data_IF_034762719815
#
_entry.id   IF_034762719815
#
_cell.length_a   1.000
_cell.length_b   1.000
_cell.length_c   1.000
_cell.angle_alpha   90.00
_cell.angle_beta   90.00
_cell.angle_gamma   90.00
#
_symmetry.space_group_name_H-M   'P 1'
#
loop_
_entity.id
_entity.type
_entity.pdbx_description
1 polymer ?
#
# COMPACT_ATOMS: atom_id res chain seq x y z
N UNK A 1 -60.31 -30.79 -33.44
CA UNK A 1 -59.08 -31.62 -34.47
C UNK A 1 -57.90 -30.74 -34.19
N UNK A 2 -57.31 -31.94 -32.86
CA UNK A 2 -55.84 -33.12 -33.36
C UNK A 2 -55.77 -33.12 -34.70
N UNK A 3 -54.21 -33.60 -34.14
CA UNK A 3 -53.14 -33.99 -33.19
C UNK A 3 -51.79 -34.43 -33.99
N UNK A 4 -51.05 -34.28 -33.31
CA UNK A 4 -49.43 -34.99 -33.20
C UNK A 4 -49.18 -34.85 -31.90
N UNK A 5 -48.70 -35.20 -30.64
CA UNK A 5 -48.62 -36.93 -30.35
C UNK A 5 -46.69 -36.66 -29.52
N UNK A 6 -46.70 -36.53 -28.62
CA UNK A 6 -45.75 -37.13 -27.56
C UNK A 6 -44.29 -37.77 -28.17
N UNK A 7 -43.33 -38.57 -27.16
CA UNK A 7 -43.60 -37.86 -25.43
C UNK A 7 -41.93 -38.12 -24.91
N UNK A 8 -41.78 -37.64 -23.81
CA UNK A 8 -41.25 -38.19 -22.54
C UNK A 8 -40.23 -38.96 -22.62
N UNK A 9 -39.11 -38.72 -22.06
CA UNK A 9 -38.62 -39.11 -20.29
C UNK A 9 -36.78 -39.55 -20.24
N UNK A 10 -36.70 -38.92 -19.10
CA UNK A 10 -35.95 -39.86 -18.11
C UNK A 10 -33.95 -39.97 -18.14
N UNK A 11 -33.48 -39.88 -17.24
CA UNK A 11 -32.10 -40.28 -16.32
C UNK A 11 -32.10 -41.30 -16.44
N UNK A 12 -30.64 -41.92 -15.91
CA UNK A 12 -29.40 -41.71 -15.71
C UNK A 12 -28.65 -43.06 -16.10
N UNK A 13 -26.93 -42.87 -15.62
CA UNK A 13 -25.78 -43.79 -16.03
C UNK A 13 -24.98 -43.95 -16.98
N UNK A 14 -23.82 -44.02 -16.20
CA UNK A 14 -22.36 -44.39 -16.22
C UNK A 14 -22.06 -45.42 -17.23
N UNK A 15 -21.26 -45.61 -17.92
CA UNK A 15 -20.16 -46.00 -17.81
C UNK A 15 -18.39 -46.44 -18.71
N UNK A 16 -17.59 -46.44 -18.54
CA UNK A 16 -16.28 -47.06 -19.16
C UNK A 16 -16.05 -46.49 -20.56
N UNK A 17 -14.78 -45.79 -20.33
CA UNK A 17 -13.37 -46.64 -21.07
C UNK A 17 -12.40 -46.15 -20.32
N UNK A 18 -11.49 -47.45 -20.46
CA UNK A 18 -10.81 -47.82 -19.54
C UNK A 18 -8.99 -47.46 -19.84
N UNK A 19 -7.81 -47.42 -19.26
CA UNK A 19 -6.62 -47.58 -19.17
C UNK A 19 -5.76 -46.13 -19.30
N UNK A 20 -4.65 -46.46 -18.65
CA UNK A 20 -3.76 -46.64 -17.47
C UNK A 20 -3.40 -45.83 -16.85
N UNK A 21 -3.08 -46.43 -15.22
CA UNK A 21 -2.08 -45.19 -15.12
C UNK A 21 -0.46 -44.97 -14.75
N UNK A 22 -0.07 -43.69 -14.56
CA UNK A 22 1.15 -43.14 -13.79
C UNK A 22 1.06 -41.94 -13.14
N UNK A 23 0.80 -41.95 -11.73
CA UNK A 23 0.98 -41.71 -10.48
C UNK A 23 2.24 -40.81 -10.67
N UNK A 24 1.97 -39.47 -10.78
CA UNK A 24 3.73 -38.80 -10.29
C UNK A 24 2.65 -37.44 -9.28
N UNK A 25 3.45 -37.38 -8.06
CA UNK A 25 3.24 -37.84 -6.70
C UNK A 25 3.03 -35.89 -6.16
N UNK A 26 1.64 -35.54 -5.09
CA UNK A 26 2.28 -34.48 -4.39
C UNK A 26 2.49 -35.12 -2.98
N UNK A 27 3.39 -34.20 -2.45
CA UNK A 27 3.83 -34.36 -0.92
C UNK A 27 4.01 -32.66 -0.72
N UNK A 28 3.44 -32.38 0.69
CA UNK A 28 3.73 -31.09 1.25
C UNK A 28 4.19 -31.63 2.16
N UNK A 29 5.04 -31.19 2.90
CA UNK A 29 5.63 -30.74 4.31
C UNK A 29 5.41 -32.17 5.34
N UNK A 30 6.47 -32.14 5.98
CA UNK A 30 6.70 -32.72 7.61
C UNK A 30 8.18 -32.79 7.84
N UNK A 31 8.47 -32.00 8.93
CA UNK A 31 9.94 -31.60 9.82
C UNK A 31 10.10 -33.20 9.67
N UNK A 32 11.86 -33.08 9.91
CA UNK A 32 12.51 -32.92 11.48
C UNK A 32 14.34 -33.53 10.93
N UNK A 33 15.04 -32.24 11.18
CA UNK A 33 16.26 -31.56 11.70
C UNK A 33 16.83 -33.21 12.68
N UNK A 34 16.65 -34.07 12.39
CA UNK A 34 17.28 -35.25 13.85
C UNK A 34 18.26 -36.12 13.09
N UNK A 35 18.32 -36.53 11.96
CA UNK A 35 19.19 -37.96 11.28
C UNK A 35 20.48 -37.60 10.46
N UNK A 36 20.95 -36.13 10.98
CA UNK A 36 22.61 -35.81 10.10
C UNK A 36 23.29 -35.46 11.24
N UNK A 37 23.37 -35.90 12.35
CA UNK A 37 24.45 -35.92 13.60
C UNK A 37 24.52 -37.49 14.09
N UNK A 38 23.70 -38.59 13.44
CA UNK A 38 24.46 -39.64 14.27
C UNK A 38 25.13 -40.66 13.33
N UNK A 39 25.44 -39.99 12.04
CA UNK A 39 26.61 -40.70 11.20
C UNK A 39 28.05 -40.15 11.53
N UNK A 40 28.36 -38.74 12.19
CA UNK A 40 29.67 -38.82 12.27
C UNK A 40 30.30 -39.37 13.57
N UNK A 41 29.57 -39.68 14.64
CA UNK A 41 29.71 -40.13 15.92
C UNK A 41 30.25 -41.98 15.81
N UNK A 42 30.42 -42.12 14.98
CA UNK A 42 30.60 -43.71 15.00
C UNK A 42 32.02 -44.40 13.90
N UNK A 43 33.02 -43.19 13.80
CA UNK A 43 33.99 -43.30 13.16
C UNK A 43 35.15 -43.26 14.38
N UNK A 44 34.96 -42.92 15.43
CA UNK A 44 36.30 -42.29 16.64
C UNK A 44 36.05 -43.21 17.15
N UNK A 45 36.02 -44.61 17.04
CA UNK A 45 36.37 -46.09 18.18
C UNK A 45 37.39 -46.72 17.44
N UNK A 46 38.76 -46.76 16.97
CA UNK A 46 39.74 -47.72 17.06
C UNK A 46 41.17 -46.82 17.49
N UNK A 47 41.46 -47.35 18.28
CA UNK A 47 42.93 -46.78 18.98
C UNK A 47 43.63 -47.50 17.74
N UNK A 48 44.50 -46.65 17.09
CA UNK A 48 45.55 -47.13 16.40
C UNK A 48 47.26 -47.27 16.80
N UNK A 49 47.76 -48.04 17.04
CA UNK A 49 49.04 -47.92 17.75
C UNK A 49 49.71 -47.18 16.83
N UNK A 50 50.60 -46.44 17.24
CA UNK A 50 51.45 -45.04 16.89
C UNK A 50 52.84 -45.96 16.45
N UNK A 51 52.89 -46.44 15.83
CA UNK A 51 54.50 -46.90 15.12
C UNK A 51 55.08 -45.56 14.94
N UNK A 52 56.23 -45.35 15.42
CA UNK A 52 56.93 -44.27 14.96
C UNK A 52 57.59 -44.25 13.88
N UNK A 53 57.20 -43.11 13.12
CA UNK A 53 57.80 -42.92 11.71
C UNK A 53 58.17 -41.74 11.66
N UNK A 54 59.32 -41.23 11.81
CA UNK A 54 59.90 -39.87 11.06
C UNK A 54 59.59 -39.80 9.57
N UNK A 55 59.45 -38.69 8.91
CA UNK A 55 58.76 -38.77 7.94
C UNK A 55 57.90 -37.14 8.27
N UNK A 56 58.41 -36.03 7.79
CA UNK A 56 57.64 -34.65 7.54
C UNK A 56 56.28 -34.88 6.40
N UNK A 57 55.34 -35.08 6.82
CA UNK A 57 54.04 -34.84 6.19
C UNK A 57 54.32 -33.61 5.36
N UNK A 58 54.62 -32.91 4.24
CA UNK A 58 53.93 -31.67 3.29
C UNK A 58 52.63 -31.66 3.30
N UNK A 59 52.29 -30.58 4.46
CA UNK A 59 50.93 -30.33 4.06
C UNK A 59 50.22 -28.77 3.47
N UNK A 60 49.81 -29.65 2.17
CA UNK A 60 49.92 -28.40 1.01
C UNK A 60 48.84 -28.02 1.59
N UNK A 61 48.91 -26.31 2.28
CA UNK A 61 47.93 -25.64 1.99
C UNK A 61 46.91 -25.25 1.39
N UNK A 62 46.22 -25.69 0.66
CA UNK A 62 44.99 -25.48 -0.24
C UNK A 62 43.84 -24.07 0.39
N UNK A 63 44.44 -23.22 0.39
CA UNK A 63 43.43 -22.20 0.45
C UNK A 63 42.29 -21.93 -0.28
N UNK A 64 41.56 -23.06 0.52
CA UNK A 64 40.15 -22.61 -0.29
C UNK A 64 39.23 -21.28 -0.03
N UNK A 65 39.72 -19.87 -0.61
CA UNK A 65 39.35 -18.78 -0.90
C UNK A 65 37.08 -18.99 -1.11
N UNK A 66 36.83 -19.52 0.02
CA UNK A 66 35.30 -19.25 0.44
C UNK A 66 35.06 -17.55 -0.61
N UNK A 67 34.60 -17.50 -1.55
CA UNK A 67 34.10 -16.20 -1.82
C UNK A 67 33.18 -15.87 -1.42
N UNK A 68 33.16 -15.43 -0.30
CA UNK A 68 32.23 -14.67 0.31
C UNK A 68 31.50 -13.82 -0.23
N UNK A 69 30.32 -13.89 -0.68
CA UNK A 69 29.90 -13.18 -1.56
C UNK A 69 29.35 -11.86 -1.35
N UNK A 70 30.77 -10.84 -1.31
CA UNK A 70 30.22 -9.65 -1.12
C UNK A 70 29.47 -9.07 -1.92
N UNK A 71 28.16 -8.41 -0.82
CA UNK A 71 27.37 -8.10 -1.41
C UNK A 71 27.84 -6.83 -2.06
N UNK A 72 27.90 -6.66 -3.41
CA UNK A 72 28.79 -5.49 -3.87
C UNK A 72 27.65 -4.16 -4.10
N UNK A 73 28.01 -3.26 -3.11
CA UNK A 73 27.07 -2.17 -3.11
C UNK A 73 27.40 -1.07 -4.52
N UNK A 74 26.02 -0.60 -4.27
CA UNK A 74 26.45 0.30 -5.82
C UNK A 74 27.31 1.11 -5.42
N UNK A 75 27.96 1.74 -6.95
CA UNK A 75 28.86 2.84 -6.66
C UNK A 75 27.87 4.19 -6.46
N UNK A 76 28.93 5.32 -5.71
CA UNK A 76 28.19 6.43 -5.42
C UNK A 76 27.42 6.84 -6.41
N UNK A 77 27.97 7.29 -7.77
CA UNK A 77 26.92 7.40 -9.08
C UNK A 77 25.73 6.72 -9.09
N UNK A 78 26.31 5.55 -9.37
CA UNK A 78 24.82 4.41 -9.36
C UNK A 78 23.42 4.76 -8.24
N UNK A 79 24.25 4.77 -6.99
CA UNK A 79 23.39 5.33 -5.65
C UNK A 79 22.87 6.54 -6.14
N UNK A 80 23.47 7.49 -6.64
CA UNK A 80 22.68 8.84 -6.54
C UNK A 80 21.73 9.26 -7.78
N UNK A 81 21.96 8.17 -8.82
CA UNK A 81 20.78 8.84 -9.84
C UNK A 81 19.16 7.31 -9.32
N UNK A 82 19.66 6.43 -9.03
CA UNK A 82 18.93 5.41 -8.44
C UNK A 82 18.12 6.01 -6.91
N UNK A 83 18.76 6.66 -6.41
CA UNK A 83 17.95 7.48 -5.47
C UNK A 83 16.90 8.28 -5.74
N UNK A 84 17.51 9.03 -6.93
CA UNK A 84 16.79 10.40 -7.23
C UNK A 84 15.78 9.66 -7.94
N UNK A 85 15.75 8.62 -9.10
CA UNK A 85 14.95 8.46 -9.31
C UNK A 85 13.71 7.99 -8.65
N UNK A 86 13.87 6.83 -7.43
CA UNK A 86 13.14 6.12 -6.52
C UNK A 86 12.29 7.85 -5.91
N UNK A 87 12.94 8.62 -5.08
CA UNK A 87 12.33 9.85 -5.07
C UNK A 87 11.32 10.51 -5.56
N UNK A 88 11.31 10.43 -6.96
CA UNK A 88 11.08 11.16 -7.96
C UNK A 88 9.54 10.43 -8.28
N UNK A 89 10.09 9.07 -8.22
CA UNK A 89 8.70 7.75 -8.42
C UNK A 89 8.25 8.08 -6.95
N UNK A 90 8.37 8.43 -6.13
CA UNK A 90 7.35 8.42 -4.80
C UNK A 90 7.00 9.73 -4.88
N UNK A 91 7.79 10.62 -5.44
CA UNK A 91 6.67 12.14 -5.18
C UNK A 91 5.64 12.03 -6.82
N UNK A 92 5.70 10.90 -7.48
CA UNK A 92 4.97 10.63 -8.52
C UNK A 92 3.44 9.85 -7.96
N UNK A 93 3.39 9.00 -7.20
CA UNK A 93 2.68 8.31 -6.49
C UNK A 93 1.86 9.51 -5.14
N UNK A 94 2.57 10.40 -4.71
CA UNK A 94 1.53 11.83 -3.86
C UNK A 94 0.92 11.97 -4.89
N UNK A 95 1.34 12.25 -6.01
CA UNK A 95 0.81 12.84 -7.05
C UNK A 95 -0.46 12.02 -7.15
N UNK A 96 -0.63 10.82 -7.84
CA UNK A 96 -1.78 10.07 -7.84
C UNK A 96 -2.30 9.68 -6.46
N UNK A 97 -2.27 9.88 -5.61
CA UNK A 97 -2.91 9.93 -4.32
C UNK A 97 -3.54 11.32 -4.33
N UNK A 98 -2.87 12.36 -4.84
CA UNK A 98 -4.24 13.93 -4.52
C UNK A 98 -4.75 13.71 -5.60
N UNK A 99 -4.84 13.54 -6.87
CA UNK A 99 -5.43 13.28 -7.82
C UNK A 99 -6.67 12.11 -7.61
N UNK A 100 -6.21 11.04 -7.40
CA UNK A 100 -7.24 9.98 -6.98
C UNK A 100 -7.90 10.28 -6.34
N UNK A 101 -8.05 11.07 -4.86
CA UNK A 101 -8.38 11.66 -3.41
C UNK A 101 -9.61 12.50 -4.22
N UNK A 102 -9.03 13.33 -5.31
CA UNK A 102 -10.10 14.71 -5.51
C UNK A 102 -11.08 14.12 -6.00
N UNK A 103 -10.68 12.71 -7.63
CA UNK A 103 -11.46 12.48 -8.19
C UNK A 103 -12.53 11.35 -7.62
N UNK A 104 -12.18 11.18 -6.26
CA UNK A 104 -13.52 10.06 -5.30
C UNK A 104 -14.26 11.28 -5.22
N UNK A 105 -13.69 12.85 -4.25
CA UNK A 105 -14.16 13.81 -3.82
C UNK A 105 -15.52 14.15 -5.08
N UNK A 106 -15.02 14.14 -6.23
CA UNK A 106 -15.94 14.87 -7.22
C UNK A 106 -16.80 13.80 -8.12
N UNK A 107 -16.66 12.48 -7.50
CA UNK A 107 -17.71 11.61 -7.87
C UNK A 107 -17.16 11.15 -9.41
N UNK A 108 -16.07 11.69 -9.88
CA UNK A 108 -15.72 11.53 -11.66
C UNK A 108 -14.94 9.78 -11.56
N UNK A 109 -14.78 9.05 -10.53
CA UNK A 109 -14.53 7.83 -10.75
C UNK A 109 -14.82 6.69 -11.80
N UNK A 110 -15.91 6.99 -12.14
CA UNK A 110 -16.66 5.86 -13.02
C UNK A 110 -17.44 6.55 -14.32
N UNK A 111 -16.80 8.19 -14.57
CA UNK A 111 -17.07 8.33 -15.84
C UNK A 111 -16.38 8.49 -17.03
N UNK A 112 -15.24 7.38 -17.20
CA UNK A 112 -14.99 6.69 -18.29
C UNK A 112 -15.00 5.15 -18.54
N UNK A 113 -16.38 4.79 -18.95
CA UNK A 113 -17.43 3.89 -19.36
C UNK A 113 -16.55 2.39 -20.22
N UNK A 114 -15.31 3.09 -20.95
CA UNK A 114 -14.88 2.34 -21.74
C UNK A 114 -13.29 2.17 -21.25
N UNK A 115 -12.28 1.37 -21.82
CA UNK A 115 -11.44 1.29 -21.40
C UNK A 115 -10.19 0.99 -22.01
N UNK A 116 -9.38 1.58 -22.80
CA UNK A 116 -8.26 0.74 -23.88
C UNK A 116 -7.26 1.28 -23.42
N UNK A 117 -6.17 0.67 -23.42
CA UNK A 117 -5.06 0.35 -22.71
C UNK A 117 -4.10 1.49 -23.48
N UNK A 118 -4.16 2.33 -25.19
CA UNK A 118 -3.58 2.92 -25.58
C UNK A 118 -4.46 3.92 -26.46
N UNK A 119 -5.81 4.03 -26.18
CA UNK A 119 -6.35 4.90 -27.24
C UNK A 119 -7.89 5.43 -26.42
N UNK A 120 -7.19 5.91 -25.08
CA UNK A 120 -7.99 7.08 -24.76
C UNK A 120 -7.76 8.71 -24.96
N UNK A 121 -8.24 9.09 -25.25
CA UNK A 121 -7.78 10.53 -25.88
C UNK A 121 -9.43 11.34 -25.50
N UNK A 122 -8.93 12.43 -24.99
CA UNK A 122 -10.48 13.37 -24.89
C UNK A 122 -11.22 13.44 -26.80
N UNK A 123 -12.63 13.32 -26.16
CA UNK A 123 -13.33 13.49 -27.36
C UNK A 123 -13.08 14.96 -28.39
N UNK A 124 -12.74 14.75 -29.23
CA UNK A 124 -12.33 15.98 -29.76
C UNK A 124 -13.32 16.84 -30.96
N UNK A 125 -14.32 16.29 -30.73
CA UNK A 125 -16.07 17.01 -31.55
C UNK A 125 -17.05 16.67 -30.44
N UNK A 126 -17.81 17.91 -30.75
CA UNK A 126 -19.13 18.03 -29.87
C UNK A 126 -20.10 16.74 -30.01
N UNK A 127 -20.26 16.34 -30.97
CA UNK A 127 -21.23 15.00 -31.52
C UNK A 127 -20.40 14.17 -30.49
N UNK A 128 -19.21 13.61 -30.74
CA UNK A 128 -17.92 12.86 -30.12
C UNK A 128 -18.31 12.80 -28.62
N UNK A 129 -18.44 13.87 -27.56
CA UNK A 129 -18.76 14.59 -26.50
C UNK A 129 -19.96 14.12 -25.82
N UNK A 130 -21.28 14.28 -27.05
CA UNK A 130 -22.90 13.92 -26.84
C UNK A 130 -22.78 12.17 -26.66
N UNK A 131 -22.16 11.65 -27.91
CA UNK A 131 -21.68 10.14 -27.82
C UNK A 131 -21.75 9.40 -26.52
N UNK A 132 -20.42 9.82 -25.68
CA UNK A 132 -19.83 9.70 -24.91
C UNK A 132 -20.31 9.95 -23.41
N UNK A 133 -21.22 11.01 -23.21
CA UNK A 133 -22.37 11.36 -22.54
C UNK A 133 -23.54 10.61 -22.76
N UNK A 134 -24.07 10.27 -23.30
CA UNK A 134 -25.51 9.38 -23.63
C UNK A 134 -24.87 7.67 -23.23
N UNK A 135 -23.53 7.57 -23.72
CA UNK A 135 -23.36 6.25 -22.87
C UNK A 135 -22.99 6.20 -21.41
N UNK A 136 -22.62 7.51 -20.74
CA UNK A 136 -22.60 7.64 -19.34
C UNK A 136 -24.19 7.78 -18.69
N UNK A 137 -24.96 8.09 -19.22
CA UNK A 137 -26.27 8.17 -18.92
C UNK A 137 -27.02 6.92 -18.93
N UNK A 138 -26.68 5.75 -19.18
CA UNK A 138 -26.83 4.18 -19.29
C UNK A 138 -26.42 3.19 -17.48
N UNK A 139 -25.08 4.00 -16.88
CA UNK A 139 -24.61 3.71 -16.14
C UNK A 139 -25.73 4.14 -14.93
N UNK A 140 -25.67 3.08 -13.80
CA UNK A 140 -26.48 3.51 -12.30
C UNK A 140 -25.59 4.51 -11.98
N UNK A 141 -24.59 5.17 -11.68
CA UNK A 141 -24.03 6.67 -10.68
C UNK A 141 -24.45 7.77 -11.44
N UNK A 142 -24.97 8.14 -12.94
CA UNK A 142 -26.03 8.91 -13.60
C UNK A 142 -27.10 8.77 -12.97
N UNK A 143 -27.71 7.75 -13.19
CA UNK A 143 -29.13 7.77 -12.59
C UNK A 143 -30.01 7.68 -11.20
N UNK A 144 -28.78 7.32 -10.32
CA UNK A 144 -29.04 7.44 -9.24
C UNK A 144 -28.28 8.72 -8.37
N UNK A 145 -27.32 9.15 -9.18
CA UNK A 145 -26.53 10.35 -8.37
C UNK A 145 -26.45 11.56 -9.03
N UNK A 146 -26.68 11.66 -10.54
CA UNK A 146 -26.66 12.80 -10.80
C UNK A 146 -27.52 12.84 -12.29
N UNK A 147 -29.39 12.62 -12.30
CA UNK A 147 -30.08 12.42 -13.17
C UNK A 147 -29.99 13.81 -14.01
N UNK A 148 -29.96 14.95 -13.26
CA UNK A 148 -30.23 16.25 -13.87
C UNK A 148 -28.07 16.63 -14.72
N UNK A 149 -27.43 16.12 -14.87
CA UNK A 149 -25.99 16.49 -15.40
C UNK A 149 -26.01 17.06 -16.76
N UNK A 150 -25.52 18.11 -17.04
CA UNK A 150 -25.25 18.28 -17.82
C UNK A 150 -24.05 18.29 -18.65
N UNK A 151 -23.61 18.73 -20.04
CA UNK A 151 -22.80 17.88 -20.89
C UNK A 151 -21.45 18.45 -20.37
N UNK A 152 -21.33 19.52 -19.49
CA UNK A 152 -20.20 20.40 -19.08
C UNK A 152 -19.50 20.08 -17.94
N UNK A 153 -20.86 19.83 -17.15
CA UNK A 153 -20.33 19.03 -15.53
C UNK A 153 -19.68 17.41 -15.92
N UNK A 154 -20.39 16.67 -16.98
CA UNK A 154 -19.99 15.57 -17.48
C UNK A 154 -18.55 15.58 -18.18
N UNK A 155 -18.10 16.70 -19.02
CA UNK A 155 -16.91 17.29 -19.33
C UNK A 155 -15.79 17.40 -18.19
N UNK A 156 -16.09 17.75 -17.33
CA UNK A 156 -15.07 18.25 -15.85
C UNK A 156 -15.09 16.84 -15.37
N UNK A 157 -15.73 15.34 -14.92
CA UNK A 157 -15.74 14.73 -14.24
C UNK A 157 -14.79 13.76 -15.31
N UNK A 158 -15.39 13.69 -16.41
CA UNK A 158 -14.53 12.91 -17.39
C UNK A 158 -13.05 13.12 -17.12
N UNK A 159 -12.40 14.94 -17.56
CA UNK A 159 -11.09 14.91 -17.79
C UNK A 159 -10.44 15.15 -16.25
N UNK A 160 -11.12 15.09 -14.81
CA UNK A 160 -10.80 14.39 -13.63
C UNK A 160 -10.28 13.13 -13.77
N UNK A 161 -11.15 12.28 -13.64
CA UNK A 161 -10.82 10.76 -14.44
C UNK A 161 -9.48 9.86 -15.31
N UNK A 162 -9.63 11.11 -16.75
CA UNK A 162 -8.82 11.43 -17.73
C UNK A 162 -7.65 11.63 -17.16
N UNK A 163 -7.47 12.56 -16.36
CA UNK A 163 -6.23 12.72 -15.78
C UNK A 163 -5.20 11.97 -14.80
N UNK A 164 -6.63 11.65 -13.74
CA UNK A 164 -5.57 10.04 -12.79
C UNK A 164 -5.19 9.21 -13.48
N UNK A 165 -6.02 8.70 -14.36
CA UNK A 165 -5.44 7.11 -15.62
C UNK A 165 -4.04 7.54 -15.98
N UNK A 166 -3.85 9.09 -16.95
CA UNK A 166 -3.07 9.11 -17.68
C UNK A 166 -1.70 9.64 -16.66
N UNK A 167 -2.15 9.86 -15.12
CA UNK A 167 -0.96 10.23 -13.84
C UNK A 167 -0.66 8.37 -13.53
N UNK A 168 -1.58 8.02 -13.65
CA UNK A 168 -1.38 6.39 -13.18
C UNK A 168 -0.32 6.08 -14.04
N UNK A 169 -0.24 5.97 -15.70
CA UNK A 169 0.86 5.31 -16.96
C UNK A 169 1.67 6.44 -16.53
N UNK A 170 1.78 7.55 -16.30
CA UNK A 170 2.99 8.11 -16.24
C UNK A 170 3.69 7.35 -14.60
N UNK A 171 3.09 7.32 -13.87
CA UNK A 171 4.00 6.83 -13.05
C UNK A 171 4.42 5.26 -13.10
N UNK A 172 3.70 4.29 -13.75
CA UNK A 172 3.92 3.28 -14.65
C UNK A 172 5.64 2.91 -14.98
N UNK A 173 5.47 4.23 -16.77
CA UNK A 173 6.38 4.53 -17.31
C UNK A 173 7.75 5.37 -16.80
N UNK A 174 7.85 6.31 -15.92
CA UNK A 174 8.45 6.58 -15.07
C UNK A 174 9.03 5.60 -14.08
N UNK A 175 8.47 4.77 -13.38
CA UNK A 175 9.39 3.57 -12.95
C UNK A 175 9.60 2.53 -13.70
N UNK A 176 9.37 1.69 -14.58
CA UNK A 176 9.98 0.85 -15.73
C UNK A 176 10.92 1.03 -16.38
N UNK A 177 10.97 2.09 -16.91
CA UNK A 177 11.96 2.67 -18.40
C UNK A 177 13.14 2.64 -17.54
N UNK A 178 13.15 3.79 -16.43
CA UNK A 178 14.34 3.56 -15.61
C UNK A 178 15.07 2.02 -15.04
N UNK A 179 13.76 1.51 -14.25
CA UNK A 179 14.11 0.51 -13.92
C UNK A 179 14.85 -0.72 -15.33
N UNK A 180 14.45 -0.98 -16.02
CA UNK A 180 14.94 -1.65 -16.84
C UNK A 180 16.42 -0.48 -17.51
N UNK A 181 16.36 -0.10 -17.33
CA UNK A 181 17.85 0.69 -18.05
C UNK A 181 18.78 0.40 -16.83
N UNK A 182 18.41 1.05 -15.69
CA UNK A 182 19.35 0.64 -14.61
C UNK A 182 19.80 -1.42 -14.51
N UNK A 183 18.68 -2.05 -14.93
CA UNK A 183 19.16 -3.59 -14.98
C UNK A 183 19.91 -3.59 -15.88
N UNK A 184 20.00 -3.61 -17.16
CA UNK A 184 20.53 -3.93 -18.29
C UNK A 184 22.18 -2.99 -18.04
N UNK A 185 22.06 -2.43 -17.42
CA UNK A 185 23.71 -1.55 -17.04
C UNK A 185 24.20 -2.06 -15.69
N UNK A 186 23.68 -3.23 -14.94
CA UNK A 186 24.37 -3.58 -14.39
C UNK A 186 24.29 -2.55 -13.12
N UNK A 187 23.35 -1.74 -13.03
CA UNK A 187 23.87 -0.69 -11.60
C UNK A 187 23.30 -0.71 -10.45
N UNK A 188 22.52 -1.66 -10.78
CA UNK A 188 21.89 -2.53 -9.39
C UNK A 188 22.48 -3.25 -8.36
N UNK A 189 22.63 -3.40 -7.24
CA UNK A 189 23.14 -4.64 -6.15
C UNK A 189 22.23 -5.54 -6.44
N UNK A 190 22.61 -6.91 -5.91
CA UNK A 190 21.84 -7.94 -5.48
C UNK A 190 20.27 -7.39 -4.94
N UNK A 191 20.65 -7.23 -3.50
CA UNK A 191 19.72 -6.67 -2.90
C UNK A 191 18.35 -5.10 -3.51
N UNK A 192 18.97 -4.46 -4.27
CA UNK A 192 18.27 -3.57 -4.54
C UNK A 192 17.28 -4.21 -6.02
N UNK A 193 18.12 -4.95 -6.72
CA UNK A 193 17.05 -5.67 -7.68
C UNK A 193 15.91 -6.64 -7.02
N UNK A 194 16.15 -7.63 -5.82
CA UNK A 194 14.95 -7.93 -5.37
C UNK A 194 13.71 -6.59 -4.84
N UNK A 195 14.14 -5.64 -4.00
CA UNK A 195 13.77 -4.36 -4.03
C UNK A 195 12.74 -3.53 -5.22
N UNK A 196 13.76 -3.53 -6.10
CA UNK A 196 13.05 -3.41 -7.66
C UNK A 196 11.62 -3.85 -8.12
N UNK A 197 11.77 -5.22 -8.22
CA UNK A 197 11.12 -6.04 -8.36
C UNK A 197 9.92 -5.96 -7.59
N UNK A 198 10.14 -6.13 -6.58
CA UNK A 198 9.07 -5.61 -5.28
C UNK A 198 8.37 -4.38 -6.02
N UNK A 199 8.94 -3.33 -6.03
CA UNK A 199 8.34 -2.32 -6.44
C UNK A 199 7.45 -2.14 -7.91
N UNK A 200 8.19 -2.86 -8.66
CA UNK A 200 7.61 -3.28 -10.12
C UNK A 200 5.82 -4.00 -9.82
N UNK A 201 5.77 -4.91 -8.71
CA UNK A 201 4.94 -6.05 -8.97
C UNK A 201 4.07 -5.21 -8.33
N UNK A 202 4.39 -4.04 -7.22
CA UNK A 202 3.97 -3.07 -6.47
C UNK A 202 2.57 -2.41 -7.67
N UNK A 203 3.42 -1.70 -8.48
CA UNK A 203 3.07 -0.82 -9.53
C UNK A 203 2.38 -0.98 -10.22
N UNK A 204 2.39 -2.64 -11.14
CA UNK A 204 1.39 -3.34 -11.68
C UNK A 204 0.25 -3.76 -11.33
N UNK A 205 -0.11 -4.41 -9.71
CA UNK A 205 -0.75 -4.79 -8.71
C UNK A 205 -1.66 -2.71 -8.49
N UNK A 206 -1.12 -1.99 -8.61
CA UNK A 206 -2.05 -0.60 -8.60
C UNK A 206 -2.70 -0.22 -9.57
N UNK A 207 -2.51 -0.75 -11.09
CA UNK A 207 -2.79 -0.57 -12.41
C UNK A 207 -4.04 -1.63 -12.30
N UNK A 208 -3.85 -2.61 -11.93
CA UNK A 208 -4.64 -3.88 -11.92
C UNK A 208 -6.12 -3.32 -10.73
N UNK A 209 -5.62 -3.35 -9.49
CA UNK A 209 -6.45 -2.78 -8.79
C UNK A 209 -7.50 -1.51 -8.62
N UNK A 210 -6.84 -0.43 -9.92
CA UNK A 210 -7.32 0.68 -10.21
C UNK A 210 -8.02 0.33 -11.36
N UNK A 211 -8.23 -0.62 -11.99
CA UNK A 211 -9.10 -1.19 -13.51
C UNK A 211 -10.05 -1.89 -12.74
N UNK A 212 -9.67 -2.72 -11.62
CA UNK A 212 -10.65 -3.90 -10.95
C UNK A 212 -11.87 -2.72 -10.42
N UNK A 213 -11.26 -1.65 -9.74
CA UNK A 213 -12.16 -1.13 -8.91
C UNK A 213 -13.34 -0.24 -9.86
N UNK A 214 -12.79 0.51 -10.82
CA UNK A 214 -13.48 0.99 -12.08
C UNK A 214 -15.10 -0.28 -12.63
N UNK A 215 -13.80 -0.95 -12.85
CA UNK A 215 -14.75 -2.46 -13.82
C UNK A 215 -16.29 -2.32 -12.57
N UNK A 216 -15.84 -2.47 -11.38
CA UNK A 216 -16.31 -2.90 -10.58
C UNK A 216 -17.91 -2.24 -10.16
N UNK A 217 -17.44 -0.72 -10.00
CA UNK A 217 -18.59 0.31 -9.53
C UNK A 217 -19.15 0.53 -11.15
N UNK A 218 -19.18 -0.12 -12.02
CA UNK A 218 -20.13 0.44 -13.56
C UNK A 218 -21.03 -0.67 -13.00
N UNK A 219 -21.40 -1.55 -12.72
CA UNK A 219 -22.75 -2.83 -12.28
C UNK A 219 -23.67 -2.74 -12.05
N UNK A 220 -24.84 -3.46 -12.49
CA UNK A 220 -25.85 -2.71 -12.25
C UNK A 220 -26.40 -3.26 -10.42
N UNK A 221 -25.79 -3.80 -9.96
CA UNK A 221 -26.03 -4.61 -8.42
C UNK A 221 -24.97 -3.78 -7.45
N UNK A 222 -25.31 -2.58 -6.97
CA UNK A 222 -24.32 -1.67 -6.16
C UNK A 222 -24.08 -2.78 -4.77
N UNK A 223 -23.66 -1.97 -3.81
CA UNK A 223 -22.84 -2.22 -2.57
C UNK A 223 -24.18 -2.71 -1.80
N UNK A 224 -24.16 -3.38 -0.69
CA UNK A 224 -25.78 -3.58 0.75
C UNK A 224 -26.36 -2.39 0.97
N UNK A 225 -26.57 -1.54 0.32
CA UNK A 225 -26.72 -0.29 0.73
C UNK A 225 -27.35 0.28 -0.81
N UNK A 226 -27.27 -0.21 -1.61
CA UNK A 226 -28.45 0.28 -3.20
C UNK A 226 -27.29 1.79 -3.70
N UNK A 227 -26.51 1.56 -3.52
CA UNK A 227 -25.44 2.93 -4.02
C UNK A 227 -24.37 2.52 -5.04
N UNK A 228 -24.56 3.09 -6.11
CA UNK A 228 -23.72 3.05 -6.80
C UNK A 228 -22.59 4.03 -7.61
N UNK A 229 -21.43 2.89 -6.26
CA UNK A 229 -20.21 3.70 -5.97
C UNK A 229 -19.34 2.50 -5.96
N UNK A 230 -17.54 3.07 -5.68
CA UNK A 230 -16.86 1.61 -5.75
C UNK A 230 -16.93 1.42 -4.18
N UNK A 231 -16.66 0.23 -4.33
CA UNK A 231 -16.31 -0.30 -2.88
C UNK A 231 -15.85 0.43 -2.09
N UNK A 232 -16.11 0.39 -0.54
CA UNK A 232 -14.62 1.06 0.42
C UNK A 232 -13.80 -0.01 0.39
N UNK A 233 -13.83 -1.06 0.39
CA UNK A 233 -12.92 -1.87 1.05
C UNK A 233 -11.85 -2.26 -0.38
N UNK A 234 -12.18 -1.71 -1.72
CA UNK A 234 -11.54 -2.05 -3.07
C UNK A 234 -10.27 -0.46 -3.07
N UNK A 235 -11.39 0.60 -2.50
CA UNK A 235 -10.48 2.08 -2.35
C UNK A 235 -9.22 1.87 -1.40
N UNK A 236 -9.81 1.25 -0.03
CA UNK A 236 -8.82 1.01 1.21
C UNK A 236 -7.50 0.06 0.57
N UNK A 237 -8.00 -1.02 -0.18
CA UNK A 237 -6.93 -1.74 -0.75
C UNK A 237 -5.78 -1.09 -1.90
N UNK A 238 -6.55 0.00 -2.50
CA UNK A 238 -6.03 0.53 -3.18
C UNK A 238 -5.34 1.42 -2.58
N UNK A 239 -5.42 2.67 -2.03
CA UNK A 239 -4.75 4.04 -1.21
C UNK A 239 -3.59 3.18 -0.06
N UNK A 240 -3.93 1.74 0.32
CA UNK A 240 -2.92 0.82 1.05
C UNK A 240 -1.84 0.58 0.48
N UNK A 241 -2.11 0.03 -0.76
CA UNK A 241 -0.82 -0.28 -1.46
C UNK A 241 -0.26 0.74 -1.92
N UNK A 242 -0.90 1.88 -2.25
CA UNK A 242 -0.33 2.94 -2.53
C UNK A 242 0.80 3.56 -1.45
N UNK A 243 -0.05 3.62 -0.33
CA UNK A 243 0.89 3.97 1.06
C UNK A 243 2.06 3.17 0.70
N UNK A 244 1.90 1.94 1.04
CA UNK A 244 2.89 0.88 1.12
C UNK A 244 3.99 1.22 -0.21
N UNK A 245 3.92 1.11 -1.63
CA UNK A 245 4.92 1.51 -2.34
C UNK A 245 4.88 2.92 -2.29
N UNK A 246 4.97 4.16 -1.91
CA UNK A 246 5.24 5.36 -1.55
C UNK A 246 6.45 4.98 -0.77
N UNK A 247 5.64 4.28 0.36
CA UNK A 247 6.53 4.23 1.72
C UNK A 247 8.03 3.55 1.21
N UNK A 248 8.00 2.14 1.02
CA UNK A 248 9.12 1.60 -0.05
C UNK A 248 10.38 2.64 -0.70
N UNK A 249 9.53 3.01 -1.64
CA UNK A 249 10.53 3.78 -2.80
C UNK A 249 11.28 5.03 -1.93
N UNK A 250 10.61 5.89 -1.32
CA UNK A 250 10.93 6.67 -0.17
C UNK A 250 12.03 6.50 0.53
N UNK A 251 11.64 5.02 1.29
CA UNK A 251 12.76 4.92 2.64
C UNK A 251 13.92 4.72 1.62
N UNK A 252 13.75 3.50 0.29
CA UNK A 252 15.20 3.30 0.03
C UNK A 252 16.06 4.54 -1.08
N UNK A 253 15.06 5.19 -1.47
CA UNK A 253 15.52 6.86 -1.78
C UNK A 253 16.19 7.33 -0.63
N UNK A 254 15.98 7.67 0.14
CA UNK A 254 16.19 8.19 1.36
C UNK A 254 17.97 7.65 1.72
N UNK A 255 17.93 5.97 2.07
CA UNK A 255 18.50 5.56 1.96
C UNK A 255 20.01 5.48 1.18
N UNK A 256 19.58 5.27 -0.24
CA UNK A 256 20.93 6.21 -1.34
C UNK A 256 21.30 7.39 -1.11
N UNK A 257 20.30 8.40 -0.94
CA UNK A 257 20.82 9.87 -1.04
C UNK A 257 21.11 10.28 0.36
N UNK A 258 20.66 10.35 1.40
CA UNK A 258 21.02 10.75 2.64
C UNK A 258 21.13 9.60 3.60
N UNK A 259 22.41 8.88 3.79
CA UNK A 259 22.61 7.95 4.58
C UNK A 259 22.29 8.30 5.99
N UNK A 260 22.10 8.13 7.25
CA UNK A 260 21.73 8.50 8.24
C UNK A 260 23.07 8.43 9.16
N UNK A 261 23.22 9.45 10.09
CA UNK A 261 23.94 9.43 11.28
C UNK A 261 24.39 8.88 11.97
N UNK A 262 25.42 7.62 12.20
CA UNK A 262 26.07 7.14 13.35
C UNK A 262 25.84 7.59 14.26
N UNK A 263 25.37 6.96 15.32
CA UNK A 263 25.09 7.33 16.57
C UNK A 263 25.03 6.33 18.23
N UNK A 264 25.49 7.03 18.96
CA UNK A 264 26.39 6.09 20.10
C UNK A 264 24.57 5.58 20.49
N UNK A 265 24.67 4.01 21.11
CA UNK A 265 23.53 3.53 21.21
C UNK A 265 23.35 3.70 22.81
N UNK A 266 22.42 4.59 23.58
CA UNK A 266 21.40 4.03 24.46
C UNK A 266 20.00 3.54 24.69
N UNK A 267 19.67 2.56 25.87
CA UNK A 267 18.51 2.00 25.86
C UNK A 267 17.50 2.97 25.61
N UNK A 268 17.90 4.38 25.93
CA UNK A 268 16.35 5.20 25.84
C UNK A 268 16.21 5.20 24.34
N UNK A 269 17.61 5.27 23.46
CA UNK A 269 17.37 5.30 22.06
C UNK A 269 16.51 4.49 21.41
N UNK A 270 17.19 3.42 21.41
CA UNK A 270 16.12 2.27 21.42
C UNK A 270 14.85 2.07 21.57
N UNK A 271 14.48 2.78 22.75
CA UNK A 271 13.02 2.43 23.19
C UNK A 271 12.06 3.48 22.28
N UNK A 272 13.17 4.70 22.18
CA UNK A 272 12.64 5.68 21.23
C UNK A 272 12.25 4.88 19.91
N UNK A 273 13.24 4.87 19.24
CA UNK A 273 13.35 4.23 17.62
C UNK A 273 11.41 3.24 18.11
N UNK A 274 11.55 2.08 18.64
CA UNK A 274 10.48 1.60 18.65
C UNK A 274 9.15 2.01 18.97
N UNK A 275 8.98 3.03 19.95
CA UNK A 275 7.76 3.98 19.75
C UNK A 275 7.40 4.53 18.27
N UNK A 276 8.59 5.00 17.93
CA UNK A 276 8.85 6.02 16.82
C UNK A 276 8.28 4.93 15.38
N UNK A 277 8.47 3.95 15.17
CA UNK A 277 8.15 2.86 14.43
C UNK A 277 6.63 2.41 14.95
N UNK A 278 5.79 1.91 16.20
CA UNK A 278 5.03 2.14 16.33
C UNK A 278 4.18 3.18 15.92
N UNK A 279 4.31 4.54 16.17
CA UNK A 279 3.70 5.38 16.10
C UNK A 279 3.38 5.42 13.97
N UNK A 280 4.20 5.58 13.61
CA UNK A 280 4.89 5.24 11.54
C UNK A 280 3.17 4.15 11.39
N UNK A 281 3.30 3.25 12.37
CA UNK A 281 2.56 2.16 11.79
C UNK A 281 0.63 2.44 12.21
N UNK A 282 0.63 3.56 13.37
CA UNK A 282 -0.53 3.61 13.90
C UNK A 282 -1.03 5.11 12.73
N UNK A 283 0.01 5.82 12.24
CA UNK A 283 -0.13 7.10 11.22
C UNK A 283 -0.58 6.44 9.82
N UNK A 284 -0.20 5.19 9.38
CA UNK A 284 -0.54 4.78 8.25
C UNK A 284 -1.93 3.52 8.23
N UNK A 285 -2.19 3.44 9.47
CA UNK A 285 -3.52 2.90 10.00
C UNK A 285 -4.58 3.44 10.14
N UNK A 286 -3.97 5.01 10.29
CA UNK A 286 -5.14 6.33 10.71
C UNK A 286 -5.42 6.70 8.65
N UNK A 287 -4.33 6.47 8.65
CA UNK A 287 -4.48 7.10 7.21
C UNK A 287 -5.11 6.05 5.79
N UNK A 288 -5.16 4.84 6.22
CA UNK A 288 -5.82 3.65 6.00
C UNK A 288 -7.39 3.69 5.93
N UNK A 289 -7.25 3.93 7.43
CA UNK A 289 -9.11 3.87 8.25
C UNK A 289 -9.97 5.12 7.42
N UNK A 290 -9.17 6.55 7.24
CA UNK A 290 -9.51 7.28 6.09
C UNK A 290 -10.11 7.24 4.76
N UNK A 291 -9.47 5.86 4.43
CA UNK A 291 -10.35 5.43 2.58
C UNK A 291 -11.46 4.70 3.30
N UNK A 292 -11.75 4.08 4.61
CA UNK A 292 -13.32 4.18 4.68
C UNK A 292 -14.11 5.06 5.02
N UNK A 293 -13.47 5.47 5.93
CA UNK A 293 -14.75 7.09 5.72
C UNK A 293 -15.19 7.64 4.82
N UNK A 294 -13.92 8.25 3.60
CA UNK A 294 -14.36 8.65 1.93
C UNK A 294 -15.17 7.33 1.28
N UNK A 295 -14.91 6.06 1.40
CA UNK A 295 -16.06 5.19 0.36
C UNK A 295 -17.11 5.32 0.88
N UNK A 296 -17.82 5.23 2.49
CA UNK A 296 -18.90 5.10 2.57
C UNK A 296 -19.74 6.65 3.38
N UNK A 297 -19.06 8.03 2.11
CA UNK A 297 -19.05 8.99 2.83
C UNK A 297 -19.97 9.16 4.10
N UNK A 298 -19.20 8.74 5.26
CA UNK A 298 -18.92 8.97 7.12
C UNK A 298 -18.65 10.05 6.95
N UNK A 299 -17.69 10.79 6.54
CA UNK A 299 -17.90 12.61 6.86
C UNK A 299 -18.87 13.52 7.19
N UNK A 300 -20.14 12.62 6.50
CA UNK A 300 -21.38 13.74 6.61
C UNK A 300 -22.45 13.21 7.81
N UNK A 301 -22.30 12.64 8.68
CA UNK A 301 -22.85 11.61 9.34
C UNK A 301 -22.75 12.17 10.76
N UNK A 302 -22.10 12.34 11.19
CA UNK A 302 -21.42 13.63 12.30
C UNK A 302 -20.85 14.60 11.85
N UNK A 303 -21.27 16.07 12.47
CA UNK A 303 -19.88 17.01 11.85
C UNK A 303 -20.30 17.85 13.03
N UNK A 304 -20.22 17.41 14.35
CA UNK A 304 -19.24 18.32 15.21
C UNK A 304 -18.72 17.44 16.04
N UNK A 305 -17.89 18.41 16.92
CA UNK A 305 -16.59 17.96 17.69
C UNK A 305 -16.28 18.29 18.85
N UNK A 306 -15.66 18.02 20.07
CA UNK A 306 -15.33 16.74 20.38
C UNK A 306 -16.28 16.26 20.64
N UNK A 307 -17.59 15.67 20.49
CA UNK A 307 -18.78 15.15 20.59
C UNK A 307 -19.34 15.06 19.60
N UNK A 308 -20.19 13.29 18.87
CA UNK A 308 -20.52 12.78 18.12
C UNK A 308 -22.10 13.51 18.03
N UNK A 309 -22.72 14.73 17.73
CA UNK A 309 -24.13 15.48 18.32
C UNK A 309 -24.22 15.62 19.77
N UNK A 310 -25.01 15.30 20.71
CA UNK A 310 -25.11 15.42 22.10
C UNK A 310 -24.02 14.05 22.73
N UNK A 311 -23.55 13.19 21.84
CA UNK A 311 -23.27 11.92 22.34
C UNK A 311 -21.65 12.19 22.02
N UNK A 312 -21.25 11.20 23.47
CA UNK A 312 -19.15 10.52 22.98
C UNK A 312 -19.45 9.34 22.18
N UNK A 313 -20.44 8.58 22.51
CA UNK A 313 -20.67 7.34 21.93
C UNK A 313 -21.92 7.07 21.10
N UNK A 314 -22.14 7.55 19.81
CA UNK A 314 -23.07 7.15 19.32
C UNK A 314 -24.21 5.60 19.64
N UNK A 315 -25.33 5.81 19.84
CA UNK A 315 -26.12 4.68 20.17
C UNK A 315 -26.52 3.78 19.07
N UNK A 316 -26.44 4.14 17.72
CA UNK A 316 -26.08 3.40 16.00
C UNK A 316 -25.01 2.87 16.07
N UNK A 317 -23.83 2.94 16.83
CA UNK A 317 -22.70 2.17 16.57
C UNK A 317 -22.35 0.98 16.32
N UNK A 318 -23.43 -0.31 16.62
CA UNK A 318 -23.77 -1.70 16.37
C UNK A 318 -25.49 -1.89 15.76
N UNK A 319 -25.41 -0.90 14.69
CA UNK A 319 -26.82 -1.14 14.52
C UNK A 319 -26.92 -2.45 12.90
N UNK A 320 -26.03 -2.62 12.89
CA UNK A 320 -25.55 -3.73 11.83
C UNK A 320 -25.15 -5.42 12.50
N UNK A 321 -26.12 -6.17 11.72
CA UNK A 321 -25.94 -7.52 12.24
C UNK A 321 -24.88 -8.18 10.40
N UNK A 322 -24.01 -9.17 11.17
CA UNK A 322 -23.76 -8.97 12.23
C UNK A 322 -22.60 -8.29 12.65
N UNK A 323 -22.56 -7.98 14.43
CA UNK A 323 -21.38 -6.63 14.73
C UNK A 323 -20.78 -6.30 14.03
N UNK A 324 -19.80 -7.34 13.83
CA UNK A 324 -18.28 -7.14 12.41
C UNK A 324 -18.05 -5.73 11.64
N UNK A 325 -19.77 -5.92 11.00
CA UNK A 325 -20.06 -4.93 9.70
C UNK A 325 -19.62 -3.66 10.10
N UNK A 326 -20.04 -3.52 11.47
CA UNK A 326 -20.33 -2.47 11.31
C UNK A 326 -18.66 -1.12 11.51
N UNK A 327 -17.82 -2.43 11.96
CA UNK A 327 -16.30 -1.70 11.72
C UNK A 327 -15.95 -0.88 10.55
N UNK A 328 -16.68 -0.93 9.11
CA UNK A 328 -15.88 -0.94 8.22
C UNK A 328 -17.13 -0.54 7.21
N UNK A 329 -18.32 -0.57 7.60
CA UNK A 329 -19.41 -0.77 6.99
C UNK A 329 -20.81 0.02 7.59
N UNK A 330 -20.79 -0.17 8.65
CA UNK A 330 -21.72 1.42 9.70
C UNK A 330 -20.59 2.71 9.45
N UNK A 331 -21.60 3.78 8.37
CA UNK A 331 -21.02 5.10 8.54
C UNK A 331 -21.06 5.84 10.29
N UNK A 332 -21.13 5.49 11.15
CA UNK A 332 -20.85 6.20 11.92
C UNK A 332 -19.78 5.35 12.85
N UNK A 333 -19.86 4.32 13.16
CA UNK A 333 -18.93 3.03 13.70
C UNK A 333 -17.14 3.77 12.69
N UNK A 334 -17.75 3.67 11.71
CA UNK A 334 -16.22 4.18 10.50
C UNK A 334 -16.11 5.45 10.84
N UNK A 335 -16.82 6.53 11.20
CA UNK A 335 -16.60 8.14 11.43
C UNK A 335 -15.95 7.95 13.22
N UNK A 336 -16.54 6.98 14.00
CA UNK A 336 -15.84 7.02 15.23
C UNK A 336 -14.54 6.25 15.01
N UNK A 337 -14.57 5.20 14.72
CA UNK A 337 -13.31 4.74 14.83
C UNK A 337 -11.95 5.28 14.13
N UNK A 338 -12.24 6.42 12.95
CA UNK A 338 -11.37 6.83 12.34
C UNK A 338 -10.61 8.36 13.80
N UNK A 339 -11.79 8.67 14.06
CA UNK A 339 -11.68 9.97 14.89
C UNK A 339 -10.90 9.32 16.02
N UNK A 340 -10.91 8.14 16.69
CA UNK A 340 -10.39 7.67 18.18
C UNK A 340 -8.76 7.72 17.48
N UNK A 341 -8.53 6.82 16.28
CA UNK A 341 -7.25 6.47 15.69
C UNK A 341 -6.50 8.13 15.49
N UNK A 342 -7.48 9.10 14.98
CA UNK A 342 -6.28 10.49 14.51
C UNK A 342 -5.99 11.04 16.06
N UNK A 343 -6.84 11.55 17.10
CA UNK A 343 -6.64 11.62 18.35
C UNK A 343 -5.90 10.60 19.45
N UNK A 344 -6.04 9.28 19.04
CA UNK A 344 -4.47 8.71 19.37
C UNK A 344 -3.35 8.88 18.53
N UNK A 345 -3.37 9.29 17.20
CA UNK A 345 -1.65 9.38 16.51
C UNK A 345 -1.30 10.73 17.43
N UNK A 346 -2.29 11.41 17.32
CA UNK A 346 -1.74 13.24 17.97
C UNK A 346 -1.06 12.81 19.44
N UNK A 347 -1.82 12.08 20.04
CA UNK A 347 -1.41 12.02 21.46
C UNK A 347 0.17 11.11 21.44
N UNK A 348 0.22 10.45 20.72
CA UNK A 348 1.58 9.23 20.70
C UNK A 348 2.10 10.20 19.13
N UNK A 349 2.08 10.97 18.45
CA UNK A 349 2.92 11.91 17.84
C UNK A 349 4.05 13.09 19.16
N UNK A 350 2.43 13.48 20.08
CA UNK A 350 3.00 14.32 20.95
C UNK A 350 3.97 13.98 21.88
N UNK A 351 3.75 12.48 22.70
CA UNK A 351 4.28 11.89 23.24
C UNK A 351 5.65 11.78 22.62
N UNK A 352 6.01 10.98 21.44
CA UNK A 352 7.04 11.03 20.80
C UNK A 352 7.85 12.74 21.02
N UNK A 353 7.16 13.09 20.69
CA UNK A 353 7.88 14.54 20.72
C UNK A 353 8.63 15.41 22.17
N UNK A 354 8.08 14.99 23.03
CA UNK A 354 8.19 15.27 24.59
C UNK A 354 9.10 14.27 24.69
N UNK A 355 9.43 13.12 24.73
CA UNK A 355 10.50 11.62 25.18
C UNK A 355 11.62 12.71 24.26
N UNK A 356 11.50 13.18 22.92
CA UNK A 356 12.78 13.28 22.14
C UNK A 356 13.26 14.70 22.88
N UNK A 357 12.74 15.21 23.48
CA UNK A 357 13.23 16.56 24.15
C UNK A 357 14.72 16.16 25.22
N UNK A 358 14.25 15.19 25.55
CA UNK A 358 14.92 14.29 27.14
C UNK A 358 16.45 13.28 26.46
N UNK A 359 16.56 13.29 25.13
CA UNK A 359 18.18 12.62 23.88
C UNK A 359 18.20 13.28 23.68
N UNK A 360 20.09 12.96 22.91
CA UNK A 360 20.58 13.28 22.36
C UNK A 360 20.05 12.80 20.55
N UNK A 361 19.66 13.45 20.07
CA UNK A 361 19.15 12.75 18.44
C UNK A 361 20.46 13.83 17.58
N UNK A 362 20.58 13.11 16.27
CA UNK A 362 20.98 13.70 15.39
C UNK A 362 20.39 15.30 14.77
N UNK A 363 20.55 16.52 14.32
CA UNK A 363 19.89 17.40 13.63
C UNK A 363 18.94 17.07 12.92
N UNK A 364 19.28 16.27 11.70
CA UNK A 364 18.20 15.52 11.04
C UNK A 364 16.96 15.02 11.57
N UNK A 365 17.54 13.42 12.88
CA UNK A 365 16.40 13.83 13.49
C UNK A 365 15.73 14.66 14.48
N UNK A 366 16.40 14.96 14.76
CA UNK A 366 15.56 16.56 15.42
C UNK A 366 14.95 17.26 14.58
N UNK A 367 14.81 17.35 13.78
CA UNK A 367 14.17 18.36 12.66
C UNK A 367 13.05 17.52 12.11
N UNK A 368 12.99 15.92 11.56
CA UNK A 368 11.97 15.17 11.59
C UNK A 368 11.09 14.97 12.82
N UNK A 369 11.44 14.65 13.91
CA UNK A 369 10.43 14.61 15.28
C UNK A 369 9.55 16.39 15.56
N UNK A 370 9.90 16.94 15.18
CA UNK A 370 9.52 18.40 15.10
C UNK A 370 8.47 18.71 14.22
N UNK A 371 9.38 18.38 12.43
CA UNK A 371 8.11 18.48 11.40
C UNK A 371 7.14 17.61 11.40
N UNK A 372 7.12 16.13 12.12
CA UNK A 372 6.27 15.16 12.43
C UNK A 372 5.15 15.80 13.11
N UNK A 373 5.81 16.16 14.68
CA UNK A 373 4.61 17.05 15.41
C UNK A 373 3.86 17.99 15.25
N UNK A 374 4.60 19.29 14.31
CA UNK A 374 3.80 20.48 13.62
C UNK A 374 3.00 20.02 12.39
N UNK A 375 3.26 18.78 11.82
CA UNK A 375 2.61 17.99 10.84
C UNK A 375 1.23 17.28 11.69
N UNK A 376 1.29 16.90 12.73
CA UNK A 376 -0.09 16.23 13.61
C UNK A 376 -0.85 17.41 14.12
N UNK A 377 -0.70 18.42 14.22
CA UNK A 377 -1.46 19.43 14.51
C UNK A 377 -2.29 19.76 13.74
N UNK A 378 -1.51 20.27 12.28
CA UNK A 378 -2.24 20.55 10.83
C UNK A 378 -3.26 19.60 10.98
N UNK A 379 -2.75 18.34 11.00
CA UNK A 379 -3.59 17.22 10.64
C UNK A 379 -4.84 17.04 11.41
N UNK A 380 -5.00 17.24 12.68
CA UNK A 380 -5.61 17.08 13.57
C UNK A 380 -6.46 18.64 13.19
N UNK A 381 -6.06 19.66 13.07
CA UNK A 381 -6.64 20.61 12.47
C UNK A 381 -7.87 20.42 11.21
N UNK A 382 -6.93 19.68 10.51
CA UNK A 382 -7.61 20.02 9.17
C UNK A 382 -8.89 18.82 8.93
N UNK A 383 -8.64 17.64 10.28
CA UNK A 383 -9.30 16.48 10.17
C UNK A 383 -11.07 17.18 11.31
N UNK A 384 -10.62 18.36 11.79
CA UNK A 384 -11.83 18.62 13.15
C UNK A 384 -12.50 19.78 11.80
N UNK A 385 -11.81 20.63 11.26
CA UNK A 385 -12.52 21.58 10.02
C UNK A 385 -13.42 20.70 8.98
N UNK A 386 -12.49 19.88 8.29
CA UNK A 386 -13.41 18.77 7.23
C UNK A 386 -14.96 18.39 8.00
N UNK A 387 -14.64 18.21 9.12
CA UNK A 387 -16.01 17.59 10.24
C UNK A 387 -16.90 19.18 10.24
N UNK A 388 -16.65 20.32 10.24
CA UNK A 388 -17.31 21.15 11.15
C UNK A 388 -17.84 21.65 10.05
N UNK A 389 -17.19 21.46 8.77
CA UNK A 389 -17.87 22.52 7.53
C UNK A 389 -18.66 21.53 6.53
N UNK A 390 -18.66 20.51 7.12
CA UNK A 390 -19.60 19.30 5.96
C UNK A 390 -18.82 18.90 4.61
N UNK A 391 -17.14 18.53 4.82
CA UNK A 391 -16.34 18.10 4.33
C UNK A 391 -16.44 18.92 2.55
N UNK A 392 -15.84 20.05 3.05
CA UNK A 392 -15.75 20.68 1.74
C UNK A 392 -14.63 20.06 0.95
N UNK A 393 -14.58 19.86 -0.10
CA UNK A 393 -13.86 19.32 -1.19
C UNK A 393 -12.28 19.36 -1.20
N UNK A 394 -12.05 20.85 -1.01
CA UNK A 394 -10.46 21.68 -0.75
C UNK A 394 -9.74 20.99 0.69
N UNK A 395 -10.81 20.90 2.02
CA UNK A 395 -10.70 20.75 2.95
C UNK A 395 -9.79 19.10 3.41
N UNK A 396 -11.27 18.03 2.76
CA UNK A 396 -11.05 16.85 2.51
C UNK A 396 -9.63 16.74 1.83
N UNK A 397 -9.48 17.08 0.51
CA UNK A 397 -8.30 16.66 -0.25
C UNK A 397 -7.06 17.27 0.69
N UNK A 398 -6.97 17.97 1.13
CA UNK A 398 -5.66 18.75 2.27
C UNK A 398 -5.66 17.67 3.20
N UNK A 399 -6.81 17.65 3.63
CA UNK A 399 -6.52 16.63 5.06
C UNK A 399 -6.03 14.90 4.41
N UNK A 400 -6.49 14.46 3.32
CA UNK A 400 -5.70 13.35 2.66
C UNK A 400 -4.84 13.62 2.13
N UNK A 401 -4.14 14.59 1.64
CA UNK A 401 -2.77 14.86 1.56
C UNK A 401 -1.54 15.21 2.66
N UNK A 402 -2.67 16.14 3.81
CA UNK A 402 -1.51 16.05 4.97
C UNK A 402 -1.60 14.75 5.69
N UNK A 403 -2.41 13.43 5.31
CA UNK A 403 -1.91 12.24 5.95
C UNK A 403 -0.73 11.80 5.32
N UNK A 404 -0.18 12.23 4.13
CA UNK A 404 0.38 11.62 3.53
C UNK A 404 1.97 12.10 3.85
N UNK A 405 1.81 13.49 3.88
CA UNK A 405 3.26 14.32 4.46
C UNK A 405 3.67 14.13 5.83
N UNK A 406 2.00 13.53 6.76
CA UNK A 406 2.47 13.06 7.89
C UNK A 406 3.05 11.90 8.25
N UNK A 407 2.93 10.89 7.36
CA UNK A 407 3.49 9.36 7.29
C UNK A 407 4.97 9.78 6.15
N UNK A 408 5.18 10.89 5.49
CA UNK A 408 6.32 10.97 5.28
C UNK A 408 7.65 11.22 6.24
N UNK A 409 7.13 12.23 7.36
CA UNK A 409 8.08 13.00 8.38
C UNK A 409 8.57 11.51 8.95
N UNK A 410 7.50 10.46 9.28
CA UNK A 410 7.40 9.69 10.49
C UNK A 410 8.25 8.38 9.83
N UNK A 411 8.30 8.61 8.56
CA UNK A 411 9.56 7.24 7.15
C UNK A 411 10.38 8.23 7.68
N UNK A 412 11.03 9.68 7.67
CA UNK A 412 11.60 10.22 7.65
C UNK A 412 12.52 9.93 9.16
N UNK A 413 12.20 10.48 9.83
CA UNK A 413 12.47 9.84 11.61
C UNK A 413 13.06 8.63 11.37
N UNK A 414 12.12 7.60 11.30
CA UNK A 414 12.49 6.11 11.40
C UNK A 414 13.49 6.07 10.35
N UNK A 415 13.91 6.57 9.55
CA UNK A 415 15.15 6.42 8.68
C UNK A 415 16.06 6.79 9.76
N UNK A 416 16.10 8.02 9.91
CA UNK A 416 17.49 8.24 10.39
C UNK A 416 17.79 7.47 11.68
N UNK A 417 16.70 6.78 12.47
CA UNK A 417 16.64 6.25 13.66
C UNK A 417 17.61 4.51 12.98
N UNK A 418 17.54 4.32 11.78
CA UNK A 418 17.82 2.62 11.62
C UNK A 418 18.89 2.18 11.89
N UNK A 419 20.30 3.50 11.54
CA UNK A 419 21.76 2.67 11.91
C UNK A 419 22.09 2.36 13.33
N UNK A 420 20.74 2.36 14.07
CA UNK A 420 21.33 2.28 15.53
C UNK A 420 21.64 0.34 15.43
N UNK A 421 23.20 0.30 15.09
CA UNK A 421 23.67 -1.20 15.42
C UNK A 421 24.77 -1.07 16.73
N UNK A 422 23.93 -2.16 17.45
CA UNK A 422 24.57 -2.23 18.65
C UNK A 422 25.81 -2.43 18.78
N UNK A 423 27.13 -1.38 19.58
CA UNK A 423 28.84 -2.11 19.31
C UNK A 423 28.85 -2.26 20.57
N UNK A 424 29.34 -4.04 20.60
CA UNK A 424 30.12 -3.96 22.15
C UNK A 424 30.52 -3.41 22.52
N UNK A 425 30.39 -3.24 24.32
CA UNK A 425 31.64 -2.62 24.66
C UNK A 425 32.52 -3.48 24.70
#
# INVERSE_FOLDING_TARGET
>A
MTLISLPILLTPVKSFVSYPNHVLSRSFVSLTTKKCFKSLAKEFQNPVILKNSKKPLQFSRQTVSVAQSAIIAESPKASRYIGTWLVCCSGLVVGSVVLGGITRLTKSGLSMVDWHLFKEFPPLSREAWVLEFEKYKQFPEFKQNNPDMTLEEFKWIWHMEYGHRMWGRLVGAAFLLPAIYFWRRNMLSGPMKKRVAIFGSLVLGQGLLGWYMVKSGLVENPEPDGVARVSQYRLAAHLGMAFILYSLMLWSGLSLLVPPQKVEITKSLIKFRRFAHGTKGLIFLTAFSGAFVAGIEAGLVYNTWPKMADRWIPSDIAAFSPKWRNITENPTTTQFNHRILGETVFCAVSGLWLYSRKLHLPPRARLAVNCMFAMAIMQVSLGIFTLLYHVPKPLAASHQSGALVLLSTAIWLTHELKLLKWVPK
#
